data_IF_434931002607
#
_entry.id   IF_434931002607
#
_cell.length_a   1.000
_cell.length_b   1.000
_cell.length_c   1.000
_cell.angle_alpha   90.00
_cell.angle_beta   90.00
_cell.angle_gamma   90.00
#
_symmetry.space_group_name_H-M   'P 1'
#
loop_
_entity.id
_entity.type
_entity.pdbx_description
1 polymer ?
#
# COMPACT_ATOMS: atom_id res chain seq x y z
N UNK A 1 -17.38 -12.13 6.97
CA UNK A 1 -18.44 -11.63 7.67
C UNK A 1 -18.52 -11.78 9.20
N UNK A 2 -18.08 -12.35 9.48
CA UNK A 2 -17.03 -12.25 11.58
C UNK A 2 -16.52 -11.60 11.55
N UNK A 3 -15.80 -11.03 10.54
CA UNK A 3 -14.35 -9.99 10.75
C UNK A 3 -15.09 -8.78 10.93
N UNK A 4 -16.18 -8.67 10.15
CA UNK A 4 -16.81 -7.00 9.95
C UNK A 4 -17.85 -7.11 11.05
N UNK A 5 -18.01 -8.09 11.64
CA UNK A 5 -19.36 -8.09 12.97
C UNK A 5 -18.35 -8.26 14.67
N UNK A 6 -17.17 -8.88 14.48
CA UNK A 6 -16.45 -8.67 15.46
C UNK A 6 -16.22 -7.25 16.14
N UNK A 7 -16.57 -6.43 15.60
CA UNK A 7 -16.90 -5.12 16.01
C UNK A 7 -17.75 -5.01 17.12
N UNK A 8 -17.13 -4.36 18.54
CA UNK A 8 -17.97 -4.23 19.74
C UNK A 8 -19.49 -3.97 19.71
N UNK A 9 -20.00 -3.07 18.44
CA UNK A 9 -21.39 -2.61 17.98
C UNK A 9 -21.97 -3.17 17.35
N UNK A 10 -21.47 -4.82 17.00
CA UNK A 10 -22.68 -5.63 16.78
C UNK A 10 -23.42 -5.94 17.74
N UNK A 11 -25.15 -5.26 17.21
CA UNK A 11 -25.85 -5.77 18.34
C UNK A 11 -26.30 -7.42 18.52
N UNK A 12 -26.92 -7.75 19.20
CA UNK A 12 -27.38 -9.15 19.75
C UNK A 12 -27.89 -9.23 18.67
N UNK A 13 -29.07 -8.60 17.41
CA UNK A 13 -29.73 -8.55 16.16
C UNK A 13 -29.04 -9.42 15.19
N UNK A 14 -27.49 -8.86 14.84
CA UNK A 14 -26.73 -9.12 13.74
C UNK A 14 -26.52 -10.68 13.78
N UNK A 15 -26.01 -11.25 15.32
CA UNK A 15 -25.59 -12.65 15.43
C UNK A 15 -27.04 -13.18 15.13
N UNK A 16 -28.08 -13.29 15.34
CA UNK A 16 -29.43 -13.85 15.06
C UNK A 16 -29.47 -14.12 13.46
N UNK A 17 -29.60 -12.91 12.49
CA UNK A 17 -30.06 -12.95 11.19
C UNK A 17 -28.90 -13.16 10.34
N UNK A 18 -26.84 -13.66 10.82
CA UNK A 18 -26.45 -14.34 10.18
C UNK A 18 -26.54 -15.56 9.50
N UNK A 19 -27.04 -16.53 10.47
CA UNK A 19 -27.88 -17.78 9.77
C UNK A 19 -28.57 -18.16 8.91
N UNK A 20 -29.68 -16.65 8.87
CA UNK A 20 -30.88 -16.76 8.06
C UNK A 20 -30.35 -16.36 6.75
N UNK A 21 -29.55 -15.16 7.19
CA UNK A 21 -29.28 -14.46 5.66
C UNK A 21 -28.12 -15.38 4.66
N UNK A 22 -27.31 -16.50 5.38
CA UNK A 22 -26.25 -17.66 4.82
C UNK A 22 -27.59 -18.44 4.22
N UNK A 23 -28.44 -18.98 5.08
CA UNK A 23 -29.34 -20.28 4.31
C UNK A 23 -29.91 -19.48 3.35
N UNK A 24 -30.57 -18.35 3.42
CA UNK A 24 -31.21 -17.64 2.30
C UNK A 24 -30.58 -17.42 1.00
N UNK A 25 -29.01 -16.92 1.27
CA UNK A 25 -27.56 -17.21 0.51
C UNK A 25 -27.30 -18.01 -0.35
N UNK A 26 -27.15 -19.30 0.27
CA UNK A 26 -27.28 -20.23 -0.39
C UNK A 26 -28.13 -21.18 -1.07
N UNK A 27 -29.67 -20.82 -0.70
CA UNK A 27 -30.72 -21.11 -1.33
C UNK A 27 -31.12 -20.29 -2.39
N UNK A 28 -30.61 -19.02 -2.77
CA UNK A 28 -30.98 -18.19 -3.63
C UNK A 28 -29.81 -18.42 -4.67
N UNK A 29 -28.76 -18.46 -4.51
CA UNK A 29 -27.59 -19.03 -5.24
C UNK A 29 -26.64 -17.58 -5.11
N UNK A 30 -26.78 -16.69 -4.19
CA UNK A 30 -26.42 -15.36 -3.89
C UNK A 30 -24.82 -15.91 -3.45
N UNK A 31 -24.57 -17.18 -2.26
CA UNK A 31 -23.40 -17.29 -1.92
C UNK A 31 -23.27 -19.27 -2.36
N UNK A 32 -22.00 -18.99 -2.23
CA UNK A 32 -21.34 -20.58 -2.33
C UNK A 32 -20.90 -21.28 -1.67
N UNK A 33 -20.54 -22.17 -1.15
CA UNK A 33 -20.01 -22.81 -0.47
C UNK A 33 -18.43 -23.65 -1.05
N UNK A 34 -17.32 -23.03 -0.53
CA UNK A 34 -16.12 -23.10 -0.37
C UNK A 34 -15.04 -24.34 -0.18
N UNK A 35 -13.81 -24.20 -0.24
CA UNK A 35 -13.54 -25.43 0.93
C UNK A 35 -12.96 -24.38 2.02
N UNK A 36 -12.71 -23.43 2.40
CA UNK A 36 -12.35 -22.70 3.64
C UNK A 36 -14.07 -21.98 3.83
N UNK A 37 -15.00 -22.43 3.65
CA UNK A 37 -16.48 -21.56 4.31
C UNK A 37 -17.13 -20.95 3.08
N UNK A 38 -18.05 -20.51 3.41
CA UNK A 38 -19.48 -19.96 2.59
C UNK A 38 -18.65 -18.53 2.15
N UNK A 39 -19.22 -17.98 0.69
CA UNK A 39 -18.13 -17.05 -0.01
C UNK A 39 -19.22 -16.33 -0.78
N UNK A 40 -19.53 -14.78 -1.57
CA UNK A 40 -20.58 -14.49 -1.87
C UNK A 40 -19.80 -15.06 -3.71
N UNK A 41 -21.23 -15.62 -4.59
CA UNK A 41 -21.20 -15.95 -5.59
C UNK A 41 -19.91 -14.51 -6.55
N UNK A 42 -20.21 -13.39 -6.46
CA UNK A 42 -19.39 -12.59 -6.79
C UNK A 42 -18.25 -12.45 -6.82
N UNK A 43 -17.78 -12.78 -5.08
CA UNK A 43 -15.94 -12.77 -5.44
C UNK A 43 -15.52 -14.07 -5.82
N UNK A 44 -16.13 -15.35 -5.98
CA UNK A 44 -15.92 -16.53 -6.57
C UNK A 44 -15.33 -16.23 -8.29
N UNK A 45 -16.21 -15.74 -8.49
CA UNK A 45 -16.50 -15.12 -9.93
C UNK A 45 -15.42 -14.67 -10.75
N UNK A 46 -15.08 -13.41 -9.50
CA UNK A 46 -13.99 -11.94 -9.60
C UNK A 46 -12.51 -13.37 -9.30
N UNK A 47 -12.18 -14.23 -8.26
CA UNK A 47 -10.79 -14.83 -7.87
C UNK A 47 -10.91 -15.92 -9.46
N UNK A 48 -11.80 -16.36 -9.76
CA UNK A 48 -11.29 -17.34 -11.22
C UNK A 48 -11.54 -16.89 -12.60
N UNK A 49 -11.77 -15.26 -12.91
CA UNK A 49 -11.31 -14.72 -13.50
C UNK A 49 -9.45 -14.35 -13.56
N UNK A 50 -9.49 -13.38 -11.96
CA UNK A 50 -8.27 -13.68 -11.70
C UNK A 50 -7.34 -14.48 -11.85
N UNK A 51 -7.71 -15.50 -11.58
CA UNK A 51 -6.54 -16.78 -11.30
C UNK A 51 -6.78 -17.28 -12.86
N UNK A 52 -7.27 -17.37 -14.16
CA UNK A 52 -7.66 -17.11 -15.36
C UNK A 52 -6.82 -16.30 -16.19
N UNK A 53 -6.74 -15.01 -15.88
CA UNK A 53 -5.75 -14.22 -16.47
C UNK A 53 -4.00 -14.47 -15.89
N UNK A 54 -3.85 -14.91 -14.73
CA UNK A 54 -2.66 -15.25 -14.43
C UNK A 54 -2.12 -16.10 -14.96
N UNK A 55 -3.20 -17.56 -14.95
CA UNK A 55 -2.94 -18.97 -15.75
C UNK A 55 -2.41 -18.55 -17.42
N UNK A 56 -3.17 -17.68 -17.80
CA UNK A 56 -3.06 -17.88 -19.28
C UNK A 56 -1.62 -17.35 -19.55
N UNK A 57 -1.25 -16.26 -18.59
CA UNK A 57 0.23 -15.34 -18.73
C UNK A 57 1.43 -16.43 -18.02
N UNK A 58 0.92 -17.19 -17.22
CA UNK A 58 2.14 -18.89 -17.02
C UNK A 58 2.03 -19.38 -18.07
N UNK A 59 1.58 -19.99 -19.12
CA UNK A 59 1.20 -21.01 -19.66
C UNK A 59 1.39 -20.44 -20.87
N UNK A 60 1.78 -18.86 -21.54
CA UNK A 60 2.21 -18.29 -22.96
C UNK A 60 3.55 -19.31 -23.23
N UNK A 61 3.94 -19.25 -24.33
CA UNK A 61 4.86 -19.45 -24.93
C UNK A 61 5.83 -18.91 -25.08
N UNK A 62 7.39 -19.02 -25.24
CA UNK A 62 8.44 -17.66 -25.77
C UNK A 62 8.44 -16.56 -24.77
N UNK A 63 8.19 -16.91 -23.27
CA UNK A 63 8.03 -15.64 -22.45
C UNK A 63 9.04 -14.91 -21.97
N UNK A 64 10.73 -15.48 -22.44
CA UNK A 64 11.64 -14.72 -22.17
C UNK A 64 12.07 -13.92 -23.06
N UNK A 65 12.41 -12.76 -23.01
CA UNK A 65 12.65 -11.36 -23.50
C UNK A 65 13.30 -11.43 -24.56
N UNK A 66 14.49 -12.18 -23.59
CA UNK A 66 16.41 -12.20 -24.46
C UNK A 66 16.91 -13.25 -23.37
N UNK A 67 17.93 -13.04 -24.17
CA UNK A 67 19.16 -14.58 -23.16
C UNK A 67 19.81 -13.93 -21.98
N UNK A 68 19.41 -15.20 -21.27
CA UNK A 68 20.38 -14.62 -20.18
C UNK A 68 21.67 -14.05 -19.40
N UNK A 69 22.15 -14.07 -21.20
CA UNK A 69 23.31 -13.74 -21.37
C UNK A 69 23.30 -12.04 -21.68
N UNK A 70 22.37 -11.30 -22.52
CA UNK A 70 21.95 -10.19 -22.33
C UNK A 70 21.28 -9.66 -21.51
N UNK A 71 20.86 -9.96 -20.62
CA UNK A 71 19.66 -9.52 -19.50
C UNK A 71 21.14 -8.99 -18.79
N UNK A 72 22.24 -10.43 -18.39
CA UNK A 72 23.40 -9.65 -17.33
C UNK A 72 24.55 -8.94 -17.82
N UNK A 73 24.39 -8.58 -19.23
CA UNK A 73 24.83 -7.41 -19.61
C UNK A 73 24.51 -6.03 -19.51
N UNK A 74 23.16 -6.13 -19.42
CA UNK A 74 22.87 -4.91 -19.36
C UNK A 74 22.02 -4.44 -17.42
N UNK A 75 22.56 -5.81 -16.71
CA UNK A 75 22.40 -5.43 -15.30
C UNK A 75 23.79 -4.79 -14.90
N UNK A 76 24.74 -5.23 -15.67
CA UNK A 76 26.22 -4.55 -15.55
C UNK A 76 26.57 -3.00 -15.97
N UNK A 77 25.38 -3.17 -17.17
CA UNK A 77 25.64 -1.75 -17.86
C UNK A 77 24.84 -0.70 -16.89
N UNK A 78 23.39 -1.16 -16.32
CA UNK A 78 23.15 -0.27 -15.22
C UNK A 78 23.70 -0.52 -13.95
N UNK A 79 24.91 -1.53 -13.37
CA UNK A 79 25.34 -1.12 -11.96
C UNK A 79 26.36 0.08 -12.61
N UNK A 80 27.19 -0.46 -13.40
CA UNK A 80 28.63 0.86 -13.60
C UNK A 80 27.49 2.40 -13.62
N UNK A 81 26.46 2.71 -14.33
CA UNK A 81 25.70 3.64 -14.54
C UNK A 81 25.48 4.20 -13.07
N UNK A 82 24.58 3.43 -12.53
CA UNK A 82 24.04 4.04 -11.05
C UNK A 82 24.74 3.64 -10.38
N UNK A 83 26.61 3.73 -10.72
CA UNK A 83 27.13 2.95 -9.45
C UNK A 83 26.80 2.48 -8.45
N UNK A 84 26.35 1.12 -8.50
CA UNK A 84 25.73 0.27 -7.65
C UNK A 84 26.27 -1.13 -7.71
N UNK A 85 25.72 -2.37 -6.67
CA UNK A 85 25.92 -3.28 -7.37
C UNK A 85 24.71 -4.21 -6.97
N UNK A 86 23.85 -4.80 -7.35
CA UNK A 86 23.02 -5.93 -7.07
C UNK A 86 23.47 -7.01 -6.24
N UNK A 87 22.95 -7.31 -5.50
CA UNK A 87 22.86 -8.96 -4.90
C UNK A 87 21.96 -9.99 -5.67
N UNK A 88 22.68 -10.94 -5.30
CA UNK A 88 22.29 -12.39 -6.03
C UNK A 88 21.02 -12.42 -6.56
N UNK A 89 19.74 -11.79 -5.21
CA UNK A 89 18.76 -12.20 -4.90
C UNK A 89 17.71 -10.75 -6.04
N UNK A 90 18.18 -9.80 -5.98
CA UNK A 90 18.12 -8.67 -7.06
C UNK A 90 18.33 -8.81 -8.51
N UNK A 91 19.60 -9.57 -8.94
CA UNK A 91 20.03 -9.82 -10.39
C UNK A 91 18.88 -11.40 -10.73
N UNK A 92 18.68 -12.38 -9.68
CA UNK A 92 17.23 -13.30 -10.06
C UNK A 92 16.13 -13.03 -10.54
N UNK A 93 15.43 -11.87 -9.18
CA UNK A 93 14.62 -11.40 -9.55
C UNK A 93 13.97 -10.50 -11.08
N UNK A 94 15.06 -10.19 -11.19
CA UNK A 94 14.99 -9.95 -12.64
C UNK A 94 15.41 -10.43 -13.97
N UNK A 95 15.72 -11.62 -14.08
CA UNK A 95 15.95 -12.76 -14.51
C UNK A 95 14.48 -13.55 -14.72
N UNK A 96 14.06 -13.48 -13.30
CA UNK A 96 12.74 -14.15 -13.53
C UNK A 96 11.68 -13.13 -13.94
N UNK A 97 11.61 -12.34 -14.03
CA UNK A 97 10.43 -10.96 -14.19
C UNK A 97 10.49 -10.87 -15.96
N UNK A 98 12.12 -11.21 -16.66
CA UNK A 98 12.14 -10.47 -17.84
C UNK A 98 11.72 -12.00 -18.75
N UNK A 99 11.96 -13.45 -17.82
CA UNK A 99 11.84 -14.75 -18.32
C UNK A 99 9.91 -15.24 -18.44
N UNK A 100 8.97 -14.23 -17.51
CA UNK A 100 7.84 -14.58 -16.97
C UNK A 100 7.34 -13.61 -17.65
N UNK A 101 5.79 -13.66 -18.29
CA UNK A 101 4.84 -12.76 -18.64
C UNK A 101 4.13 -12.17 -17.60
N UNK A 102 4.27 -13.36 -16.30
CA UNK A 102 3.46 -13.12 -14.66
C UNK A 102 4.57 -13.20 -14.00
N UNK A 103 5.20 -12.28 -13.33
CA UNK A 103 5.99 -12.35 -11.71
C UNK A 103 5.43 -11.71 -10.45
N UNK A 104 5.79 -12.20 -9.68
CA UNK A 104 6.23 -11.67 -8.07
C UNK A 104 7.26 -11.42 -7.65
N UNK A 105 7.37 -10.15 -7.09
CA UNK A 105 8.96 -9.39 -6.97
C UNK A 105 8.18 -8.92 -5.27
N UNK A 106 8.67 -9.90 -4.20
CA UNK A 106 8.47 -9.51 -2.81
C UNK A 106 9.60 -9.12 -1.77
N UNK A 107 9.14 -8.39 -0.73
CA UNK A 107 10.53 -8.12 0.12
C UNK A 107 10.17 -7.37 0.71
N UNK A 108 10.81 -6.70 2.19
CA UNK A 108 10.25 -5.95 3.00
C UNK A 108 10.92 -4.69 2.66
N UNK A 109 10.38 -3.39 3.68
CA UNK A 109 10.98 -2.26 3.67
C UNK A 109 12.75 -2.14 3.20
N UNK A 110 13.25 -1.49 2.62
CA UNK A 110 14.52 -1.26 2.87
C UNK A 110 15.94 -2.36 1.51
N UNK A 111 14.88 -3.48 1.19
CA UNK A 111 15.39 -4.87 0.70
C UNK A 111 16.14 -4.31 -1.45
N UNK A 112 15.72 -3.14 -1.64
CA UNK A 112 15.91 -2.51 -2.74
C UNK A 112 14.62 -2.50 -4.07
N UNK A 113 13.72 -3.08 -4.02
CA UNK A 113 12.81 -3.31 -4.79
C UNK A 113 12.69 -2.24 -5.92
N UNK A 114 12.55 -1.32 -5.40
CA UNK A 114 12.74 0.19 -6.21
C UNK A 114 14.20 0.17 -7.69
N UNK A 115 15.02 -0.38 -6.67
CA UNK A 115 16.50 -0.94 -7.50
C UNK A 115 16.10 -1.78 -8.64
N UNK A 116 15.62 -3.16 -8.18
CA UNK A 116 15.42 -4.01 -9.08
C UNK A 116 14.04 -3.46 -10.24
N UNK A 117 13.06 -3.01 -9.87
CA UNK A 117 12.26 -2.66 -10.85
C UNK A 117 12.84 -1.28 -11.70
N UNK A 118 13.87 -0.86 -11.66
CA UNK A 118 14.48 0.32 -12.19
C UNK A 118 15.35 -0.57 -13.19
N UNK A 119 16.08 -1.53 -12.39
CA UNK A 119 16.96 -2.55 -13.04
C UNK A 119 16.03 -3.29 -14.42
N UNK A 120 14.94 -3.68 -13.86
CA UNK A 120 13.97 -4.16 -14.54
C UNK A 120 13.45 -3.67 -15.65
N UNK A 121 13.54 -2.57 -15.87
CA UNK A 121 13.12 -1.55 -16.73
C UNK A 121 13.80 -1.21 -18.11
N UNK A 122 14.81 -1.07 -17.58
CA UNK A 122 16.29 -1.27 -19.06
C UNK A 122 16.41 -2.63 -19.50
N UNK A 123 15.91 -3.30 -19.01
CA UNK A 123 15.89 -5.05 -20.06
C UNK A 123 14.72 -4.60 -20.64
N UNK A 124 13.31 -4.07 -20.61
CA UNK A 124 11.68 -4.09 -21.11
C UNK A 124 11.90 -2.54 -22.27
N UNK A 125 12.38 -1.86 -21.61
CA UNK A 125 12.94 -1.25 -22.76
C UNK A 125 13.90 -1.22 -23.86
N UNK A 126 15.14 -2.28 -23.59
CA UNK A 126 15.50 -2.96 -24.63
C UNK A 126 14.81 -4.45 -25.46
N UNK A 127 13.94 -4.57 -24.95
CA UNK A 127 13.31 -5.42 -25.58
C UNK A 127 12.00 -4.56 -26.68
N UNK A 128 11.60 -3.58 -26.70
CA UNK A 128 10.70 -2.56 -27.03
C UNK A 128 9.14 -2.89 -26.38
N UNK A 129 9.13 -3.20 -25.13
CA UNK A 129 7.84 -3.04 -23.99
C UNK A 129 7.95 -1.96 -22.96
N UNK A 130 6.82 -1.53 -23.71
CA UNK A 130 6.30 -0.04 -22.91
C UNK A 130 6.08 -0.51 -21.50
N UNK A 131 6.76 0.10 -20.58
CA UNK A 131 6.35 -0.13 -19.07
C UNK A 131 4.99 1.23 -18.56
N UNK A 132 4.19 0.59 -18.07
CA UNK A 132 3.40 0.75 -17.04
C UNK A 132 3.17 0.73 -15.92
N UNK A 133 3.50 1.84 -15.12
CA UNK A 133 3.65 1.68 -13.56
C UNK A 133 2.64 2.60 -12.99
N UNK A 134 2.22 1.33 -12.36
CA UNK A 134 0.80 1.72 -11.05
C UNK A 134 1.34 1.25 -9.78
N UNK A 135 0.39 2.16 -8.82
CA UNK A 135 0.46 1.94 -7.04
C UNK A 135 -1.05 1.75 -6.96
N UNK A 136 -1.41 1.47 -5.68
CA UNK A 136 -2.89 1.14 -4.80
C UNK A 136 -2.99 2.99 -4.32
N UNK A 137 -1.91 3.89 -3.85
CA UNK A 137 -2.38 5.18 -3.14
C UNK A 137 -1.36 6.02 -4.18
N UNK A 138 -1.90 7.52 -3.93
CA UNK A 138 -1.70 8.71 -4.40
C UNK A 138 -0.02 8.84 -4.61
N UNK A 139 0.62 8.90 -2.92
CA UNK A 139 1.84 9.06 -2.76
C UNK A 139 2.63 7.75 -2.68
N UNK A 140 2.74 6.94 -3.15
CA UNK A 140 3.03 5.78 -3.85
C UNK A 140 3.40 5.82 -5.21
N UNK A 141 2.42 5.79 -5.99
CA UNK A 141 2.85 6.08 -7.27
C UNK A 141 3.62 7.87 -7.79
N UNK A 142 3.46 8.59 -6.88
CA UNK A 142 4.50 9.90 -7.26
C UNK A 142 5.74 9.73 -6.05
N UNK A 143 6.21 8.77 -5.29
CA UNK A 143 7.41 7.73 -5.36
C UNK A 143 7.94 6.77 -6.26
N UNK A 144 7.10 6.35 -6.45
CA UNK A 144 7.38 5.64 -8.07
C UNK A 144 7.92 6.01 -9.34
N UNK A 145 6.89 7.32 -9.56
CA UNK A 145 7.56 8.41 -10.74
C UNK A 145 8.85 9.10 -10.26
N UNK A 146 8.86 9.92 -9.05
CA UNK A 146 10.11 10.62 -8.76
C UNK A 146 11.42 9.28 -8.62
N UNK A 147 11.32 8.39 -8.20
CA UNK A 147 12.53 7.26 -8.35
C UNK A 147 12.70 6.23 -9.77
N UNK A 148 11.82 6.54 -10.23
CA UNK A 148 12.21 5.74 -11.89
C UNK A 148 12.04 7.00 -12.54
N UNK A 149 11.95 7.68 -12.69
CA UNK A 149 11.68 9.23 -13.75
C UNK A 149 10.75 9.03 -14.94
N UNK A 150 9.72 7.67 -14.69
CA UNK A 150 8.58 7.33 -15.45
C UNK A 150 7.40 7.73 -15.21
N UNK A 151 6.34 8.24 -15.94
CA UNK A 151 5.24 8.71 -15.48
C UNK A 151 4.66 7.28 -14.16
N UNK A 152 4.08 7.04 -13.46
CA UNK A 152 3.18 6.43 -12.83
C UNK A 152 1.61 7.06 -12.77
N UNK A 153 0.81 6.10 -12.36
CA UNK A 153 -0.33 6.38 -11.75
C UNK A 153 -0.95 5.60 -10.67
N UNK A 154 -2.17 5.82 -10.07
CA UNK A 154 -2.81 4.53 -9.12
C UNK A 154 -3.91 4.02 -10.27
N UNK A 155 -4.18 2.77 -9.28
CA UNK A 155 -4.68 1.87 -10.03
C UNK A 155 -6.05 2.54 -10.24
N UNK A 156 -6.53 3.08 -9.66
CA UNK A 156 -8.33 3.80 -9.45
C UNK A 156 -7.96 4.82 -10.70
N UNK A 157 -7.09 5.66 -10.73
CA UNK A 157 -6.84 6.54 -11.91
C UNK A 157 -7.09 5.74 -13.64
N UNK A 158 -6.09 4.58 -13.56
CA UNK A 158 -5.97 3.92 -14.52
C UNK A 158 -7.49 3.28 -15.12
N UNK A 159 -8.38 2.70 -13.99
CA UNK A 159 -9.55 1.96 -14.10
C UNK A 159 -10.54 2.69 -14.73
N UNK A 160 -10.08 3.59 -14.25
CA UNK A 160 -11.18 4.67 -14.47
C UNK A 160 -11.09 5.59 -16.11
N UNK A 161 -9.86 5.31 -16.72
CA UNK A 161 -9.39 6.07 -18.13
C UNK A 161 -10.05 4.79 -19.07
N UNK A 162 -10.03 3.27 -18.26
CA UNK A 162 -10.75 1.87 -18.77
C UNK A 162 -10.32 1.97 -20.04
N UNK A 163 -8.95 2.09 -20.92
CA UNK A 163 -8.32 2.49 -21.72
C UNK A 163 -7.48 0.72 -21.30
N UNK A 164 -8.12 -0.61 -22.43
CA UNK A 164 -7.51 -1.68 -22.71
C UNK A 164 -6.01 -1.39 -23.69
N UNK A 165 -5.28 -2.59 -22.48
CA UNK A 165 -3.54 -2.62 -23.07
C UNK A 165 -3.70 -3.46 -23.84
N UNK A 166 -3.21 -4.10 -25.04
CA UNK A 166 -3.05 -5.30 -25.72
C UNK A 166 -1.26 -5.21 -26.44
N UNK A 167 -0.87 -5.64 -26.91
CA UNK A 167 0.74 -6.12 -27.20
C UNK A 167 2.14 -5.59 -26.66
N UNK A 168 3.03 -4.89 -26.82
CA UNK A 168 4.01 -5.36 -26.04
C UNK A 168 3.92 -4.27 -24.59
N UNK A 169 3.38 -4.35 -23.84
CA UNK A 169 3.08 -3.77 -22.68
C UNK A 169 3.39 -4.31 -21.80
N UNK A 170 3.85 -3.92 -20.09
CA UNK A 170 4.20 -4.32 -19.22
C UNK A 170 3.37 -3.73 -18.20
N UNK A 171 2.53 -4.36 -17.25
CA UNK A 171 1.94 -3.42 -16.25
C UNK A 171 3.04 -3.78 -14.92
N UNK A 172 3.34 -2.81 -14.51
CA UNK A 172 3.96 -3.14 -12.68
C UNK A 172 3.41 -2.32 -11.81
N UNK A 173 2.76 -3.52 -10.88
CA UNK A 173 2.38 -2.87 -9.97
C UNK A 173 2.58 -2.61 -8.32
N UNK A 174 3.25 -1.42 -7.82
CA UNK A 174 4.06 -1.53 -6.60
C UNK A 174 3.09 -1.58 -5.43
N UNK A 175 3.63 -1.97 -4.18
CA UNK A 175 2.57 -1.74 -2.85
C UNK A 175 1.44 -3.13 -3.32
N UNK A 176 1.63 -3.86 -4.13
CA UNK A 176 1.07 -4.89 -4.20
C UNK A 176 0.19 -5.65 -3.31
N UNK A 177 0.66 -5.80 -2.12
CA UNK A 177 0.06 -6.31 -0.74
C UNK A 177 -1.30 -5.69 -0.60
N UNK A 178 -1.55 -3.91 -0.83
CA UNK A 178 -2.29 -3.61 -0.52
C UNK A 178 -3.99 -3.66 -2.07
N UNK A 179 -3.52 -4.83 -3.26
CA UNK A 179 -4.48 -4.78 -3.90
C UNK A 179 -5.74 -6.16 -3.53
N UNK A 180 -6.44 -5.16 -3.12
CA UNK A 180 -7.87 -6.19 -3.07
C UNK A 180 -8.31 -6.80 -4.20
N UNK A 181 -9.11 -8.15 -4.49
CA UNK A 181 -9.99 -8.74 -5.34
C UNK A 181 -10.38 -8.14 -6.22
N UNK A 182 -10.93 -6.89 -5.83
CA UNK A 182 -12.20 -6.04 -7.12
C UNK A 182 -11.07 -5.09 -7.78
N UNK A 183 -10.26 -4.56 -7.28
CA UNK A 183 -9.30 -3.80 -8.18
C UNK A 183 -8.45 -4.56 -8.91
N UNK A 184 -8.07 -5.82 -8.55
CA UNK A 184 -7.49 -6.95 -9.64
C UNK A 184 -8.04 -6.98 -10.77
N UNK A 185 -9.52 -8.11 -10.42
CA UNK A 185 -10.48 -8.46 -11.92
C UNK A 185 -10.40 -7.15 -12.89
N UNK A 186 -10.68 -5.80 -12.26
CA UNK A 186 -10.92 -5.02 -12.91
C UNK A 186 -9.32 -4.71 -13.64
N UNK A 187 -8.35 -4.43 -12.95
CA UNK A 187 -7.44 -4.45 -13.82
C UNK A 187 -6.87 -5.76 -14.66
N UNK A 188 -6.71 -7.14 -14.80
CA UNK A 188 -7.30 -7.95 -15.72
C UNK A 188 -8.08 -7.92 -17.03
N UNK A 189 -8.95 -7.32 -16.36
CA UNK A 189 -10.21 -7.08 -17.75
C UNK A 189 -9.59 -6.52 -18.62
N UNK A 190 -8.62 -5.20 -18.46
CA UNK A 190 -8.08 -3.78 -19.15
C UNK A 190 -7.31 -4.76 -19.67
N UNK A 191 -6.45 -6.26 -19.61
CA UNK A 191 -5.45 -6.12 -19.70
C UNK A 191 -5.41 -7.70 -20.68
N UNK A 192 -5.18 -7.32 -21.87
CA UNK A 192 -4.78 -8.44 -22.86
C UNK A 192 -3.85 -9.79 -22.47
N UNK A 193 -4.54 -11.13 -22.65
CA UNK A 193 -3.02 -12.06 -22.27
C UNK A 193 -1.50 -11.45 -22.07
N UNK A 194 -1.43 -11.03 -23.69
CA UNK A 194 0.04 -10.77 -23.99
C UNK A 194 0.94 -9.42 -23.31
N UNK A 195 -0.49 -8.52 -22.74
CA UNK A 195 0.33 -7.96 -21.25
C UNK A 195 1.06 -8.43 -19.98
N UNK A 196 2.44 -8.13 -20.18
CA UNK A 196 3.22 -8.51 -18.82
C UNK A 196 2.69 -7.65 -18.12
N UNK A 197 2.74 -8.70 -16.63
CA UNK A 197 1.97 -8.33 -15.64
C UNK A 197 3.27 -8.46 -14.46
N UNK A 198 3.36 -7.46 -13.46
CA UNK A 198 4.36 -7.61 -12.28
C UNK A 198 3.42 -6.93 -11.05
N UNK A 199 3.91 -7.63 -10.01
CA UNK A 199 3.76 -7.91 -8.67
C UNK A 199 4.24 -7.28 -7.97
N UNK A 200 4.66 -6.41 -7.46
CA UNK A 200 6.10 -5.90 -6.63
C UNK A 200 5.12 -5.33 -5.22
N UNK A 201 5.87 -6.09 -4.27
CA UNK A 201 4.97 -5.54 -2.55
C UNK A 201 5.75 -6.29 -1.69
N UNK A 202 5.37 -6.14 -0.48
CA UNK A 202 5.83 -6.76 0.71
C UNK A 202 4.40 -7.72 1.75
N UNK A 203 4.70 -8.92 1.68
CA UNK A 203 3.11 -9.63 1.89
C UNK A 203 2.87 -9.41 3.90
N UNK A 204 4.03 -8.59 4.11
CA UNK A 204 3.95 -8.89 5.91
C UNK A 204 3.45 -6.92 6.08
N UNK A 205 3.62 -6.11 5.16
CA UNK A 205 2.53 -4.85 5.25
C UNK A 205 1.23 -4.93 5.46
N UNK A 206 0.93 -3.76 5.41
CA UNK A 206 -0.79 -3.95 5.52
C UNK A 206 -1.43 -4.67 4.55
N UNK A 207 -2.79 -5.19 4.54
CA UNK A 207 -3.26 -6.24 4.00
C UNK A 207 -4.32 -4.82 3.08
N UNK A 208 -5.14 -5.70 1.90
CA UNK A 208 -6.07 -4.33 1.54
C UNK A 208 -6.99 -4.43 2.29
N UNK A 209 -8.25 -3.18 2.18
CA UNK A 209 -8.92 -2.60 3.14
C UNK A 209 -10.42 -3.14 2.34
N UNK A 210 -10.25 -3.38 0.74
CA UNK A 210 -11.08 -4.26 0.57
C UNK A 210 -11.06 -5.78 0.48
N UNK A 211 -12.14 -6.59 -0.39
CA UNK A 211 -11.86 -8.10 -0.12
C UNK A 211 -11.03 -8.55 -0.96
N UNK A 212 -10.51 -9.55 -0.04
CA UNK A 212 -9.13 -10.52 -0.90
C UNK A 212 -7.76 -10.02 -0.95
N UNK A 213 -6.86 -11.13 -0.43
CA UNK A 213 -5.60 -11.07 -0.71
C UNK A 213 -4.96 -11.41 -1.40
N UNK A 214 -4.87 -10.57 -2.50
CA UNK A 214 -4.31 -11.86 -3.89
C UNK A 214 -2.87 -11.91 -3.89
N UNK A 215 -1.91 -10.74 -3.57
CA UNK A 215 -0.53 -11.32 -3.53
C UNK A 215 -0.34 -12.27 -2.31
N UNK A 216 -1.02 -12.57 -0.84
CA UNK A 216 -0.86 -13.29 -0.35
C UNK A 216 -0.75 -14.80 -0.51
N UNK A 217 -2.20 -14.73 -1.66
CA UNK A 217 -2.96 -15.98 -1.88
C UNK A 217 -1.70 -16.33 -3.66
N UNK A 218 -1.46 -15.69 -4.20
CA UNK A 218 -0.23 -15.70 -5.57
C UNK A 218 0.93 -16.03 -4.70
N UNK A 219 1.71 -16.37 -3.67
CA UNK A 219 2.95 -16.23 -3.52
C UNK A 219 2.62 -17.89 -2.62
N UNK A 220 1.73 -18.00 -2.36
CA UNK A 220 1.69 -19.56 -2.10
C UNK A 220 1.40 -20.72 -3.35
N UNK A 221 1.31 -19.87 -4.91
CA UNK A 221 1.06 -21.12 -5.25
C UNK A 221 2.56 -21.02 -6.08
N UNK A 222 2.96 -22.15 -5.83
CA UNK A 222 4.30 -23.08 -6.64
C UNK A 222 4.78 -22.81 -8.10
N UNK A 223 3.77 -22.60 -8.86
CA UNK A 223 3.70 -22.02 -10.40
C UNK A 223 3.55 -21.04 -10.54
N UNK A 224 3.54 -20.37 -9.72
CA UNK A 224 3.80 -18.69 -9.53
C UNK A 224 5.58 -18.62 -9.62
N UNK A 225 5.88 -17.32 -10.80
CA UNK A 225 7.48 -17.00 -10.79
C UNK A 225 7.51 -15.67 -9.20
N UNK A 226 8.30 -16.29 -8.43
CA UNK A 226 8.24 -15.23 -7.18
C UNK A 226 10.14 -15.08 -7.26
N UNK A 227 10.51 -14.06 -7.01
CA UNK A 227 11.63 -13.21 -6.49
C UNK A 227 11.69 -12.84 -5.76
N UNK A 228 11.92 -13.22 -4.42
CA UNK A 228 11.98 -12.64 -2.53
C UNK A 228 13.38 -12.34 -2.57
N UNK A 229 13.33 -11.17 -1.73
CA UNK A 229 14.34 -10.29 -1.56
C UNK A 229 14.74 -10.10 0.34
N UNK A 230 15.20 -10.77 0.77
CA UNK A 230 15.70 -10.95 1.95
C UNK A 230 16.58 -9.80 2.34
N UNK A 231 17.54 -9.35 1.74
CA UNK A 231 18.93 -8.68 2.06
C UNK A 231 18.61 -7.12 2.29
N UNK A 232 18.41 -6.72 3.69
CA UNK A 232 18.48 -5.52 4.17
C UNK A 232 19.33 -4.56 3.55
N UNK A 233 19.37 -3.45 2.93
CA UNK A 233 20.46 -2.61 2.51
C UNK A 233 20.00 -0.74 2.96
N UNK A 234 18.50 -0.67 3.29
CA UNK A 234 18.43 0.87 3.42
C UNK A 234 18.94 1.40 4.87
N UNK A 235 18.43 0.38 5.73
CA UNK A 235 18.69 0.74 7.34
C UNK A 235 19.48 -0.67 7.66
N UNK A 236 20.30 0.06 8.80
CA UNK A 236 21.11 -1.03 9.90
C UNK A 236 20.62 -0.62 11.43
N UNK A 237 21.16 -1.00 12.38
CA UNK A 237 21.18 -1.26 13.43
C UNK A 237 19.60 -1.44 14.14
N UNK A 238 19.31 -0.41 15.01
CA UNK A 238 18.02 -0.38 16.16
C UNK A 238 16.63 -1.05 15.54
N UNK A 239 16.94 -0.11 14.31
CA UNK A 239 15.61 0.15 13.66
C UNK A 239 15.38 -1.71 13.09
N UNK A 240 16.42 -2.12 12.81
CA UNK A 240 16.11 -2.81 11.42
C UNK A 240 15.87 -3.96 12.06
N UNK A 241 16.97 -4.61 12.98
CA UNK A 241 16.73 -5.60 14.26
C UNK A 241 15.45 -5.27 15.00
N UNK A 242 14.68 -4.06 15.50
CA UNK A 242 13.33 -4.24 16.20
C UNK A 242 12.02 -4.72 14.37
N UNK A 243 12.33 -4.04 13.53
CA UNK A 243 11.44 -4.44 12.35
C UNK A 243 11.39 -6.10 12.14
N UNK A 244 12.46 -6.54 12.20
CA UNK A 244 12.82 -7.78 11.74
C UNK A 244 11.64 -9.13 13.25
N UNK A 245 12.15 -8.35 14.26
CA UNK A 245 11.25 -8.72 15.55
C UNK A 245 10.32 -8.79 15.34
N UNK A 246 9.37 -7.46 15.11
CA UNK A 246 7.81 -7.72 14.97
C UNK A 246 7.33 -8.57 14.07
N UNK A 247 8.10 -8.21 12.52
CA UNK A 247 7.52 -9.30 11.67
C UNK A 247 7.64 -10.90 11.97
N UNK A 248 8.48 -11.00 13.23
CA UNK A 248 7.94 -12.53 13.62
C UNK A 248 7.30 -12.71 14.39
N UNK A 249 6.62 -11.10 15.00
CA UNK A 249 5.63 -11.57 16.56
C UNK A 249 6.71 -11.57 17.29
N UNK A 250 7.59 -11.41 17.42
CA UNK A 250 8.30 -10.91 18.68
C UNK A 250 8.78 -10.01 18.98
N UNK A 251 8.33 -9.30 20.33
CA UNK A 251 8.53 -8.19 20.75
C UNK A 251 9.54 -7.60 20.88
N UNK A 252 10.13 -6.31 20.14
CA UNK A 252 11.82 -5.87 20.58
C UNK A 252 12.55 -5.68 21.85
N UNK A 253 13.69 -6.02 22.03
CA UNK A 253 14.30 -5.37 23.13
C UNK A 253 13.99 -3.81 22.77
N UNK A 254 13.35 -3.03 23.49
CA UNK A 254 13.46 -1.61 22.92
C UNK A 254 13.67 -0.34 24.38
N UNK A 255 14.31 0.72 24.64
CA UNK A 255 14.72 1.24 25.25
C UNK A 255 13.86 1.89 25.57
N UNK A 256 13.66 2.60 27.22
CA UNK A 256 13.00 3.85 27.67
C UNK A 256 13.01 4.99 27.23
N UNK A 257 14.60 5.48 26.75
CA UNK A 257 15.04 6.21 26.82
C UNK A 257 14.78 7.46 25.44
N UNK A 258 14.15 8.29 25.58
CA UNK A 258 13.17 9.52 24.38
C UNK A 258 14.28 9.27 23.48
N UNK A 259 16.00 9.59 23.58
CA UNK A 259 17.00 9.90 23.17
C UNK A 259 17.63 8.42 21.77
N UNK A 260 17.34 7.39 22.18
CA UNK A 260 17.16 6.22 21.81
C UNK A 260 16.87 6.38 20.29
N UNK A 261 17.46 5.65 18.80
CA UNK A 261 16.90 5.10 17.42
C UNK A 261 15.52 4.90 17.88
N UNK A 262 15.26 3.91 19.11
CA UNK A 262 13.74 3.54 19.14
C UNK A 262 13.63 3.22 20.94
N UNK A 263 12.60 4.27 21.39
CA UNK A 263 12.01 3.91 22.59
C UNK A 263 11.14 3.60 22.49
N UNK A 264 10.26 2.84 24.05
CA UNK A 264 8.97 2.29 24.11
C UNK A 264 8.90 3.07 25.47
N UNK A 265 8.18 4.15 25.17
CA UNK A 265 7.35 5.21 26.28
C UNK A 265 5.66 4.23 26.89
N UNK A 266 5.96 3.86 27.82
CA UNK A 266 5.14 3.41 28.38
C UNK A 266 4.05 4.65 28.92
N UNK A 267 2.92 4.39 28.62
CA UNK A 267 2.00 5.48 29.17
C UNK A 267 0.90 4.87 30.12
N UNK A 268 0.37 5.14 31.41
CA UNK A 268 -0.85 4.27 31.66
C UNK A 268 -2.02 5.51 31.02
N UNK A 269 -3.28 4.66 30.58
CA UNK A 269 -4.65 5.55 30.30
C UNK A 269 -5.18 6.44 31.57
N UNK A 270 -4.60 6.91 31.65
CA UNK A 270 -4.59 8.54 33.07
C UNK A 270 -4.85 9.42 32.15
N UNK A 271 -5.99 10.01 33.03
CA UNK A 271 -6.25 11.45 32.17
C UNK A 271 -5.44 12.61 33.19
N UNK A 272 -5.09 13.18 32.58
CA UNK A 272 -4.25 14.34 33.70
C UNK A 272 -5.30 15.53 34.57
N UNK A 273 -4.78 16.04 34.84
CA UNK A 273 -5.52 17.55 36.36
C UNK A 273 -6.47 17.82 35.37
N UNK A 274 -6.10 18.44 33.75
CA UNK A 274 -6.13 18.82 33.00
C UNK A 274 -7.71 18.00 32.16
N UNK A 275 -7.85 16.65 32.15
CA UNK A 275 -8.44 15.88 31.63
C UNK A 275 -8.29 15.38 30.49
N UNK A 276 -6.85 15.95 30.01
CA UNK A 276 -6.11 15.32 28.65
C UNK A 276 -5.86 13.91 28.83
N UNK A 277 -5.58 13.22 27.65
CA UNK A 277 -4.79 12.07 27.85
C UNK A 277 -3.30 12.13 28.54
N UNK A 278 -2.94 11.36 29.25
CA UNK A 278 -1.37 11.42 29.12
C UNK A 278 -0.82 10.88 28.35
N UNK A 279 -1.13 10.04 26.82
CA UNK A 279 -0.67 9.76 25.70
C UNK A 279 -0.36 10.59 25.18
N UNK A 280 -1.73 12.10 25.00
CA UNK A 280 -1.90 12.89 24.02
C UNK A 280 -1.22 13.98 24.82
N UNK A 281 -0.91 14.00 25.92
CA UNK A 281 0.91 14.97 26.45
C UNK A 281 1.74 14.46 26.30
N UNK A 282 2.24 13.12 26.56
CA UNK A 282 3.20 12.76 26.11
C UNK A 282 3.50 13.01 24.52
N UNK A 283 2.86 12.62 23.16
CA UNK A 283 3.18 12.56 22.16
C UNK A 283 3.18 14.05 21.55
N UNK A 284 2.26 14.82 22.13
CA UNK A 284 2.35 16.73 22.02
C UNK A 284 3.96 17.06 22.53
N UNK A 285 4.59 16.58 23.80
CA UNK A 285 5.95 16.96 24.20
C UNK A 285 6.78 16.09 23.27
N UNK A 286 6.91 15.20 22.75
CA UNK A 286 7.78 15.06 21.86
C UNK A 286 7.65 15.14 20.12
N UNK A 287 6.43 15.90 19.90
CA UNK A 287 6.59 16.50 18.76
C UNK A 287 6.79 17.84 18.93
N UNK A 288 6.83 18.25 19.83
CA UNK A 288 7.51 20.01 20.22
C UNK A 288 8.80 19.80 20.07
N UNK A 289 9.44 18.97 20.39
CA UNK A 289 11.09 18.81 20.00
C UNK A 289 11.65 18.74 18.51
N UNK A 290 10.55 18.24 17.88
CA UNK A 290 10.90 18.74 16.18
C UNK A 290 9.53 18.94 15.28
N UNK A 291 8.88 19.11 15.10
CA UNK A 291 7.65 19.62 14.45
C UNK A 291 7.64 19.15 12.91
N UNK A 292 8.87 19.71 12.65
CA UNK A 292 9.10 19.89 10.65
C UNK A 292 9.23 18.08 10.47
N UNK A 293 9.87 17.49 11.37
CA UNK A 293 10.73 16.06 11.01
C UNK A 293 9.75 15.02 11.83
N UNK A 294 8.57 15.29 12.67
CA UNK A 294 8.22 14.57 13.19
C UNK A 294 6.91 14.18 12.69
N UNK A 295 6.55 12.97 12.23
CA UNK A 295 5.39 12.51 11.89
C UNK A 295 4.57 11.48 13.29
N UNK A 296 3.43 12.08 13.57
CA UNK A 296 2.38 11.21 14.30
C UNK A 296 1.59 10.52 14.04
N UNK A 297 1.50 8.86 14.17
CA UNK A 297 0.32 7.97 13.59
C UNK A 297 -0.39 7.85 15.07
N UNK A 298 -1.47 7.60 14.73
CA UNK A 298 -2.65 7.13 15.93
C UNK A 298 -3.20 5.95 15.33
N UNK A 299 -3.27 4.89 16.09
CA UNK A 299 -4.43 3.83 15.13
C UNK A 299 -6.18 3.92 15.36
N UNK A 300 -6.48 4.88 16.26
CA UNK A 300 -7.63 5.40 16.54
C UNK A 300 -8.13 6.67 15.75
N UNK A 301 -9.43 7.20 15.60
CA UNK A 301 -9.56 8.45 14.87
C UNK A 301 -10.07 9.27 15.51
N UNK A 302 -10.67 8.65 16.34
CA UNK A 302 -11.93 9.86 18.35
C UNK A 302 -11.31 9.02 19.14
N UNK A 303 -11.15 9.66 20.29
CA UNK A 303 -10.86 9.03 21.49
C UNK A 303 -10.01 10.37 22.15
N UNK A 304 -9.51 10.75 23.27
CA UNK A 304 -8.31 10.90 23.92
C UNK A 304 -7.05 11.44 23.38
N UNK A 305 -6.62 9.88 22.51
CA UNK A 305 -5.80 9.83 22.40
C UNK A 305 -5.69 9.90 20.30
N UNK A 306 -7.07 9.91 20.21
CA UNK A 306 -7.16 9.51 18.82
C UNK A 306 -6.82 10.76 17.84
N UNK A 307 -6.49 11.08 16.32
CA UNK A 307 -6.33 11.51 15.64
C UNK A 307 -6.41 13.17 15.67
N UNK A 308 -8.11 13.03 15.57
CA UNK A 308 -8.93 14.08 16.13
C UNK A 308 -8.26 14.72 17.17
N UNK A 309 -8.29 14.45 18.23
CA UNK A 309 -7.72 15.42 19.57
C UNK A 309 -6.25 15.89 19.18
N UNK A 310 -5.49 15.16 18.95
CA UNK A 310 -4.04 15.35 18.77
C UNK A 310 -3.82 16.21 17.41
N UNK A 311 -4.42 16.45 16.63
CA UNK A 311 -4.28 17.43 15.64
C UNK A 311 -4.90 18.69 16.04
N UNK A 312 -6.00 18.98 17.45
CA UNK A 312 -6.57 20.14 17.91
C UNK A 312 -5.60 20.62 18.79
N UNK A 313 -4.39 19.60 19.47
CA UNK A 313 -3.50 20.07 20.58
C UNK A 313 -3.08 20.61 19.51
N UNK A 314 -1.97 20.10 18.30
CA UNK A 314 -0.98 20.65 17.51
C UNK A 314 -1.07 22.13 17.00
N UNK A 315 -2.58 21.82 16.79
CA UNK A 315 -3.08 22.99 16.21
C UNK A 315 -3.40 24.13 16.98
N UNK A 316 -3.17 24.08 18.36
CA UNK A 316 -3.62 24.97 19.17
C UNK A 316 -2.24 25.65 19.80
N UNK A 317 -1.35 25.02 19.18
CA UNK A 317 -0.11 25.27 19.29
C UNK A 317 1.01 25.81 18.22
N UNK A 318 1.02 24.90 17.29
CA UNK A 318 1.22 25.59 15.93
C UNK A 318 0.88 26.83 15.67
N UNK A 319 -0.28 26.81 15.60
CA UNK A 319 -0.98 27.93 14.57
C UNK A 319 -1.94 28.96 15.94
N UNK A 320 -1.67 28.70 17.11
CA UNK A 320 -3.04 29.24 18.30
C UNK A 320 -2.42 31.08 17.62
N UNK A 321 -3.63 31.64 17.61
CA UNK A 321 -3.36 33.03 17.38
C UNK A 321 -3.39 33.58 15.10
N UNK A 322 -3.07 32.53 14.71
CA UNK A 322 -3.21 32.53 13.11
C UNK A 322 -4.82 32.84 12.51
N UNK A 323 -4.64 33.18 11.58
CA UNK A 323 -5.55 34.00 10.66
C UNK A 323 -6.59 32.91 10.73
N UNK A 324 -7.58 32.41 10.80
CA UNK A 324 -9.00 31.03 10.27
C UNK A 324 -9.29 31.41 9.15
N UNK A 325 -9.50 29.82 8.54
CA UNK A 325 -9.72 29.98 7.38
C UNK A 325 -11.27 30.11 7.33
N UNK A 326 -12.05 30.99 6.40
CA UNK A 326 -13.26 30.63 6.46
C UNK A 326 -13.41 30.32 4.97
N UNK A 327 -14.97 29.65 4.52
CA UNK A 327 -15.92 29.36 3.33
C UNK A 327 -16.81 29.81 3.42
N UNK A 328 -17.39 30.14 2.28
CA UNK A 328 -18.44 30.84 2.18
C UNK A 328 -19.92 29.47 2.03
N UNK A 329 -20.79 29.14 2.60
CA UNK A 329 -21.23 27.95 3.38
C UNK A 329 -22.78 28.30 2.01
N UNK A 330 -22.98 28.09 0.91
CA UNK A 330 -24.52 27.98 0.50
C UNK A 330 -25.62 27.49 1.10
N UNK A 331 -25.69 27.31 1.75
CA UNK A 331 -26.74 26.61 2.63
C UNK A 331 -27.44 27.64 3.54
N UNK A 332 -26.19 27.95 4.05
CA UNK A 332 -26.53 28.93 5.30
C UNK A 332 -26.42 30.64 4.63
N UNK A 333 -26.11 30.37 3.37
CA UNK A 333 -25.71 32.12 2.97
C UNK A 333 -24.88 32.34 3.67
N UNK A 334 -23.74 32.65 4.70
CA UNK A 334 -23.13 33.16 5.29
C UNK A 334 -21.12 32.38 5.75
N UNK A 335 -20.35 33.11 5.99
CA UNK A 335 -19.10 32.64 6.32
C UNK A 335 -18.59 31.74 7.24
N UNK A 336 -18.70 30.60 7.21
CA UNK A 336 -18.48 29.79 8.07
C UNK A 336 -16.58 28.91 8.52
N UNK A 337 -16.78 28.49 9.68
CA UNK A 337 -15.24 28.40 9.81
C UNK A 337 -15.18 26.82 9.25
N UNK A 338 -13.76 26.79 8.73
CA UNK A 338 -13.56 25.35 8.52
C UNK A 338 -13.12 24.46 9.18
N UNK A 339 -12.44 25.10 10.87
CA UNK A 339 -11.64 24.35 11.84
C UNK A 339 -9.99 24.82 11.20
N UNK A 340 -9.66 25.33 10.10
CA UNK A 340 -8.04 25.35 9.92
C UNK A 340 -8.15 26.66 9.62
N UNK A 341 -6.42 27.33 10.32
CA UNK A 341 -5.40 27.79 10.06
C UNK A 341 -4.49 28.17 9.07
N UNK A 342 -4.50 30.03 8.84
CA UNK A 342 -2.95 29.42 8.48
C UNK A 342 -1.97 29.34 8.83
N UNK A 343 -0.87 28.61 8.17
CA UNK A 343 -0.33 27.65 8.76
C UNK A 343 0.03 26.17 8.65
N UNK A 344 -1.33 26.09 8.75
CA UNK A 344 -2.13 24.40 9.07
C UNK A 344 -1.27 23.30 8.57
N UNK A 345 -0.34 22.33 8.95
CA UNK A 345 -0.57 21.48 7.71
C UNK A 345 -1.16 20.16 7.41
N UNK A 346 -1.88 20.20 6.34
CA UNK A 346 -3.20 19.70 5.75
C UNK A 346 -2.61 18.42 4.79
N UNK A 347 -3.46 17.42 4.98
CA UNK A 347 -3.68 16.17 4.11
C UNK A 347 -4.70 16.17 3.10
N UNK A 348 -4.69 15.95 1.76
CA UNK A 348 -5.54 16.12 1.08
C UNK A 348 -6.46 14.53 0.96
N UNK A 349 -7.72 14.44 2.00
CA UNK A 349 -8.03 13.07 2.01
C UNK A 349 -9.18 12.59 0.67
N UNK A 350 -8.80 13.33 -0.11
CA UNK A 350 -9.87 12.43 -1.56
C UNK A 350 -8.99 12.87 -2.78
N UNK A 351 -9.34 12.66 -4.29
CA UNK A 351 -8.80 12.53 -5.06
C UNK A 351 -9.20 14.30 -5.81
N UNK A 352 -8.82 14.95 -6.06
CA UNK A 352 -9.49 16.08 -6.79
C UNK A 352 -8.19 16.04 -8.17
N UNK A 353 -8.65 15.23 -9.38
CA UNK A 353 -7.80 15.31 -10.69
C UNK A 353 -7.59 16.40 -11.45
N UNK A 354 -9.05 17.09 -11.09
CA UNK A 354 -8.99 18.62 -11.93
C UNK A 354 -7.97 19.66 -11.22
N UNK A 355 -7.61 19.25 -10.04
CA UNK A 355 -6.28 20.10 -9.20
C UNK A 355 -5.16 19.58 -9.13
N UNK A 356 -4.82 18.58 -9.48
CA UNK A 356 -4.10 17.91 -9.86
C UNK A 356 -3.27 17.52 -8.06
N UNK A 357 -4.53 17.25 -7.58
CA UNK A 357 -4.81 16.50 -5.85
C UNK A 357 -4.77 15.10 -5.54
N UNK A 358 -3.81 14.62 -5.18
CA UNK A 358 -4.19 13.36 -4.72
C UNK A 358 -4.80 12.57 -3.44
N UNK A 359 -5.56 11.77 -3.14
CA UNK A 359 -5.33 11.42 -1.28
C UNK A 359 -4.31 10.94 -0.85
N UNK A 360 -4.02 11.54 -0.04
CA UNK A 360 -2.65 11.56 0.55
C UNK A 360 -1.63 12.67 0.54
N UNK A 361 -1.91 13.42 -0.38
CA UNK A 361 -1.17 14.70 -0.87
C UNK A 361 -1.24 16.01 0.08
N UNK A 362 -0.16 16.02 0.88
CA UNK A 362 0.24 17.19 1.92
C UNK A 362 0.50 18.22 1.31
N UNK A 363 0.32 19.46 2.05
CA UNK A 363 0.55 20.90 1.91
C UNK A 363 0.28 21.52 3.07
N UNK A 364 0.36 23.06 2.68
CA UNK A 364 -0.06 24.05 4.39
C UNK A 364 -1.53 24.55 3.43
N UNK A 365 -1.80 25.53 4.57
CA UNK A 365 -2.96 26.22 3.95
C UNK A 365 -2.89 27.37 4.23
#
# INVERSE_FOLDING_TARGET
>A
LQAVLGSQTATFRWRNLIPTALSQGLTNGSFVVGLHGVQPLGALVMEQQVARAVTSRLAAADQALMTSADVQSLLRDYEAKEGIELNTEQRRAVHLASDHSFALITGGAGVGKTTVLKALYQVYDQAGIEVVQLALAGRAAKRMQEATGRAASTIANFLRAGKELSGPFVVVVDEASMVDIVSMYRLCQLLAPDVRLVLAGDPEQLMPVGPGLVLHALIRVPAVPLGELKVIKRYGGDIAAAAVSIRKGIWPSLSNDETDAIAFIPCADTRTATGTSLIAETVLDLYRLDPESTQILSARRNGPDGVKTINSLCQAETTAGAKAVTVWSTQHDTLTLTGLNLGDPVLCTRNMWNRGLQNGSLGTI
#
